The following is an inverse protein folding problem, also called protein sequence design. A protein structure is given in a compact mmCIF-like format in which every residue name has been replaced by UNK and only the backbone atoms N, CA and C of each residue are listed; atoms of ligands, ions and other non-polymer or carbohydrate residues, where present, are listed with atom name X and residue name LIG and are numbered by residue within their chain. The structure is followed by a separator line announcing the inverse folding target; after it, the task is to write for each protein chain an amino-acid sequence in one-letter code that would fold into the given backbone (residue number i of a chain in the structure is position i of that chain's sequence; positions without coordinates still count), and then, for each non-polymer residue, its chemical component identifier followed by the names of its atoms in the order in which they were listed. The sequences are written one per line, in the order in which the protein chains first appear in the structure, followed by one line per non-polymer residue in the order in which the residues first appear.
data_IF_400931496051
#
_entry.id   IF_400931496051
#
_cell.length_a   1.000
_cell.length_b   1.000
_cell.length_c   1.000
_cell.angle_alpha   90.00
_cell.angle_beta   90.00
_cell.angle_gamma   90.00
#
_symmetry.space_group_name_H-M   'P 1'
#
loop_
_entity.id
_entity.type
_entity.pdbx_description
1 polymer ?
#
# COMPACT_ATOMS: atom_id res chain seq x y z
N UNK A 1 -9.86 -10.15 9.93
CA UNK A 1 -9.05 -11.39 8.69
C UNK A 1 -9.26 -10.40 7.80
N UNK A 2 -8.08 -9.95 7.13
CA UNK A 2 -8.13 -9.20 6.07
C UNK A 2 -8.15 -10.41 4.93
N UNK A 3 -9.28 -10.56 4.02
CA UNK A 3 -9.35 -11.10 2.66
C UNK A 3 -8.58 -10.57 1.82
N UNK A 4 -6.92 -11.12 1.58
CA UNK A 4 -6.80 -11.08 0.33
C UNK A 4 -7.43 -11.22 -1.28
N UNK A 5 -7.77 -10.34 -1.71
CA UNK A 5 -8.63 -10.89 -2.65
C UNK A 5 -7.71 -10.95 -3.81
N UNK A 6 -7.58 -11.80 -4.10
CA UNK A 6 -6.32 -12.65 -5.25
C UNK A 6 -7.26 -12.63 -6.76
N UNK A 7 -8.32 -12.31 -7.09
CA UNK A 7 -8.65 -11.66 -8.38
C UNK A 7 -8.16 -9.91 -8.71
N UNK A 8 -7.84 -10.03 -9.64
CA UNK A 8 -7.93 -8.48 -9.88
C UNK A 8 -9.08 -8.03 -10.44
N UNK A 9 -9.50 -6.70 -9.21
CA UNK A 9 -10.79 -6.26 -9.51
C UNK A 9 -10.81 -6.03 -11.29
N UNK A 10 -11.32 -6.29 -11.97
CA UNK A 10 -11.53 -5.26 -13.19
C UNK A 10 -11.38 -4.26 -13.05
N UNK A 11 -10.52 -3.11 -14.19
CA UNK A 11 -10.83 -1.74 -14.59
C UNK A 11 -12.30 -0.94 -14.05
N UNK A 12 -12.66 -1.50 -14.94
CA UNK A 12 -14.44 -1.56 -15.35
C UNK A 12 -15.62 -1.90 -14.14
N UNK A 13 -15.26 -2.71 -12.99
CA UNK A 13 -15.98 -3.29 -11.71
C UNK A 13 -15.49 -2.19 -10.69
N UNK A 14 -13.98 -1.84 -11.06
CA UNK A 14 -13.46 -0.91 -9.94
C UNK A 14 -14.25 0.70 -10.37
N UNK A 15 -14.23 0.98 -11.20
CA UNK A 15 -14.64 2.59 -11.74
C UNK A 15 -16.56 2.29 -11.20
N UNK A 16 -17.30 1.30 -11.22
CA UNK A 16 -18.78 0.75 -10.76
C UNK A 16 -18.20 0.86 -9.35
N UNK A 17 -17.22 0.17 -8.57
CA UNK A 17 -17.30 0.44 -7.58
C UNK A 17 -17.37 1.61 -7.14
N UNK A 18 -16.46 2.50 -7.58
CA UNK A 18 -15.80 3.92 -7.11
C UNK A 18 -17.04 5.18 -7.54
N UNK A 19 -17.65 4.89 -9.05
CA UNK A 19 -18.82 5.65 -9.18
C UNK A 19 -20.29 5.25 -7.74
N UNK A 20 -20.22 4.25 -7.53
CA UNK A 20 -21.32 3.78 -6.79
C UNK A 20 -21.37 4.10 -4.98
N UNK A 21 -20.09 4.83 -4.89
CA UNK A 21 -19.41 5.04 -3.60
C UNK A 21 -20.35 6.10 -3.11
N UNK A 22 -20.57 6.85 -4.06
CA UNK A 22 -21.90 8.07 -3.76
C UNK A 22 -23.04 8.18 -3.38
N UNK A 23 -23.79 6.94 -4.02
CA UNK A 23 -24.65 6.51 -3.99
C UNK A 23 -25.25 5.06 -2.90
N UNK A 24 -24.52 4.71 -2.27
CA UNK A 24 -24.70 3.57 -1.75
C UNK A 24 -24.48 3.95 0.02
N UNK A 25 -25.36 3.80 0.39
CA UNK A 25 -25.89 4.36 2.19
C UNK A 25 -24.92 3.19 3.03
N UNK A 26 -25.33 1.79 2.66
CA UNK A 26 -24.43 0.96 3.04
C UNK A 26 -22.98 0.27 2.71
N UNK A 27 -22.10 0.50 2.24
CA UNK A 27 -21.36 -0.21 1.77
C UNK A 27 -20.11 0.09 3.20
N UNK A 28 -19.22 -0.98 3.26
CA UNK A 28 -18.33 -1.23 4.24
C UNK A 28 -16.66 -0.65 3.36
N UNK A 29 -17.02 -0.47 1.61
CA UNK A 29 -15.85 -0.37 0.79
C UNK A 29 -16.10 0.77 0.25
N UNK A 30 -16.09 1.89 0.60
CA UNK A 30 -16.17 3.27 0.25
C UNK A 30 -14.64 3.69 -0.25
N UNK A 31 -14.08 3.25 -1.87
CA UNK A 31 -13.04 3.60 -2.55
C UNK A 31 -12.85 5.43 -2.25
N UNK A 32 -13.83 5.66 -2.95
CA UNK A 32 -13.79 7.73 -3.17
C UNK A 32 -13.76 8.13 -1.65
N UNK A 33 -14.23 8.01 -0.63
CA UNK A 33 -14.69 9.03 0.44
C UNK A 33 -13.25 8.57 1.33
N UNK A 34 -12.74 7.55 1.63
CA UNK A 34 -11.92 6.99 2.25
C UNK A 34 -10.44 7.94 1.60
N UNK A 35 -10.27 8.21 0.58
CA UNK A 35 -9.08 9.08 -0.21
C UNK A 35 -9.58 10.66 -0.12
N UNK A 36 -10.53 11.36 1.22
CA UNK A 36 -11.01 12.36 1.03
C UNK A 36 -9.78 12.96 2.41
N UNK A 37 -8.84 12.84 1.91
CA UNK A 37 -7.60 13.40 3.22
C UNK A 37 -8.06 14.30 4.37
N UNK A 38 -8.59 15.12 3.57
CA UNK A 38 -8.30 16.70 3.81
C UNK A 38 -9.80 16.89 4.70
N UNK A 39 -10.93 16.45 3.97
CA UNK A 39 -12.58 15.89 4.71
C UNK A 39 -12.25 15.70 6.01
N UNK A 40 -11.15 14.76 6.67
CA UNK A 40 -11.36 13.78 7.33
C UNK A 40 -10.12 14.95 8.45
N UNK A 41 -8.80 15.42 8.04
CA UNK A 41 -8.19 15.57 8.67
C UNK A 41 -8.66 17.41 9.42
N UNK A 42 -9.19 18.09 8.28
CA UNK A 42 -9.78 19.00 9.38
C UNK A 42 -10.55 19.34 10.42
N UNK A 43 -11.32 18.38 10.89
CA UNK A 43 -11.79 17.78 11.55
C UNK A 43 -11.22 17.35 13.27
N UNK A 44 -10.01 16.73 12.71
CA UNK A 44 -9.16 17.13 13.80
C UNK A 44 -8.69 18.13 14.59
N UNK A 45 -8.25 19.08 12.80
CA UNK A 45 -7.30 20.29 13.34
C UNK A 45 -8.46 20.97 14.67
N UNK A 46 -9.79 21.06 13.97
CA UNK A 46 -10.58 21.77 14.85
C UNK A 46 -10.93 21.07 16.68
N UNK A 47 -10.53 20.00 16.81
CA UNK A 47 -10.47 19.58 18.39
C UNK A 47 -9.10 19.31 18.67
N UNK A 48 -7.76 19.11 17.78
CA UNK A 48 -7.25 19.23 18.62
C UNK A 48 -5.60 20.43 17.99
N UNK A 49 -5.00 20.61 18.65
CA UNK A 49 -3.46 21.32 19.01
C UNK A 49 -2.39 21.52 17.50
N UNK A 50 -2.43 21.96 16.12
CA UNK A 50 -1.69 21.52 14.88
C UNK A 50 -0.41 20.75 15.78
N UNK A 51 0.86 21.13 16.86
CA UNK A 51 1.29 20.36 17.55
C UNK A 51 1.07 18.78 18.02
N UNK A 52 0.29 19.08 18.11
CA UNK A 52 -0.45 17.28 18.75
C UNK A 52 -0.56 16.70 17.73
N UNK A 53 -0.80 16.91 15.90
CA UNK A 53 -0.81 16.23 15.10
C UNK A 53 0.37 16.11 14.36
N UNK A 54 0.95 15.08 13.46
CA UNK A 54 2.17 15.01 12.40
C UNK A 54 1.85 14.26 11.24
N UNK A 55 2.23 14.63 10.76
CA UNK A 55 1.64 14.33 9.13
C UNK A 55 3.02 13.98 8.60
N UNK A 56 2.99 12.53 7.99
CA UNK A 56 4.05 12.02 7.26
C UNK A 56 3.18 11.50 5.42
N UNK A 57 3.64 11.87 4.58
CA UNK A 57 3.95 11.18 3.24
C UNK A 57 4.45 9.68 3.42
N UNK A 58 4.04 8.68 2.88
CA UNK A 58 4.20 7.64 3.03
C UNK A 58 5.60 7.18 1.89
N UNK A 59 6.19 8.18 0.91
CA UNK A 59 6.89 8.79 -0.52
C UNK A 59 7.86 8.88 0.60
N UNK A 60 7.62 9.84 1.55
CA UNK A 60 9.00 10.44 2.42
C UNK A 60 9.42 8.83 3.30
N UNK A 61 8.68 8.52 3.70
CA UNK A 61 9.01 7.48 4.31
C UNK A 61 9.85 6.10 3.55
N UNK A 62 9.38 5.57 2.39
CA UNK A 62 9.85 5.20 1.50
C UNK A 62 11.22 5.48 0.89
N UNK A 63 11.71 6.65 0.96
CA UNK A 63 12.84 7.37 0.46
C UNK A 63 13.92 7.75 1.53
N UNK A 64 13.37 8.25 2.98
CA UNK A 64 14.06 7.56 4.35
C UNK A 64 13.56 7.36 5.42
N UNK A 65 13.08 5.92 5.43
CA UNK A 65 12.57 5.20 6.61
C UNK A 65 12.95 5.46 8.24
N UNK A 66 14.54 5.92 8.02
CA UNK A 66 15.10 6.46 9.67
C UNK A 66 15.26 7.64 9.99
N UNK A 67 14.93 8.60 8.98
CA UNK A 67 14.39 10.21 9.46
C UNK A 67 12.93 9.74 9.77
N UNK A 68 11.83 9.68 8.91
CA UNK A 68 10.58 9.44 9.40
C UNK A 68 10.61 8.85 10.95
N UNK A 69 11.33 7.32 11.04
CA UNK A 69 11.20 6.91 12.32
C UNK A 69 11.30 7.97 13.38
N UNK A 70 12.36 8.27 13.21
CA UNK A 70 13.61 9.41 14.26
C UNK A 70 12.50 10.34 14.28
N UNK A 71 12.05 11.06 13.37
CA UNK A 71 11.29 12.76 13.84
C UNK A 71 9.63 12.25 14.61
N UNK A 72 9.33 10.54 14.21
CA UNK A 72 8.15 10.00 15.45
C UNK A 72 8.53 9.72 16.26
N UNK A 73 9.86 9.41 16.75
CA UNK A 73 10.20 9.22 18.25
C UNK A 73 10.26 10.60 18.94
N UNK A 74 10.75 11.73 18.20
CA UNK A 74 11.17 12.51 18.59
C UNK A 74 9.58 13.45 18.82
N UNK A 75 8.44 13.29 18.26
CA UNK A 75 7.39 13.56 18.17
C UNK A 75 6.52 13.15 19.62
N UNK A 76 6.82 11.64 19.65
CA UNK A 76 6.34 10.84 20.72
C UNK A 76 7.38 11.43 22.28
N UNK A 77 8.17 12.49 21.96
CA UNK A 77 8.79 12.42 23.69
C UNK A 77 9.44 11.29 24.00
N UNK A 78 9.91 9.79 22.85
CA UNK A 78 10.59 9.10 23.28
C UNK A 78 11.98 9.45 22.84
N UNK A 79 13.11 8.55 24.24
CA UNK A 79 14.08 8.36 23.78
C UNK A 79 15.13 7.79 22.52
N UNK A 80 15.59 8.95 22.38
CA UNK A 80 16.51 8.93 20.44
C UNK A 80 17.69 7.90 19.98
N UNK A 81 17.79 7.34 21.24
CA UNK A 81 19.23 6.08 21.60
C UNK A 81 18.37 4.50 20.89
N UNK A 82 17.08 4.43 20.68
CA UNK A 82 16.79 2.96 20.13
C UNK A 82 16.66 3.60 18.36
N UNK A 83 17.60 2.82 17.82
CA UNK A 83 17.56 2.37 16.29
C UNK A 83 16.82 1.49 16.03
N UNK A 84 15.93 1.66 15.24
CA UNK A 84 14.54 0.82 15.09
C UNK A 84 15.00 0.43 13.67
N UNK A 85 15.08 -0.96 13.70
CA UNK A 85 15.32 -2.03 12.58
C UNK A 85 13.87 -1.65 11.13
N UNK A 86 14.20 -0.55 10.18
CA UNK A 86 13.43 -0.39 9.05
C UNK A 86 13.60 -0.93 8.22
N UNK A 87 14.45 -2.20 8.21
CA UNK A 87 14.41 -3.26 7.12
C UNK A 87 13.47 -3.92 6.54
N UNK A 88 12.30 -3.46 6.65
CA UNK A 88 11.19 -3.90 6.53
C UNK A 88 10.95 -3.95 4.98
N UNK A 89 10.60 -5.47 4.64
CA UNK A 89 10.45 -5.42 2.87
C UNK A 89 8.75 -5.26 3.47
N UNK A 90 8.26 -4.62 2.43
CA UNK A 90 6.75 -4.89 2.36
C UNK A 90 6.47 -5.94 1.86
N UNK A 91 5.26 -6.55 1.98
CA UNK A 91 4.23 -7.70 1.61
C UNK A 91 3.79 -7.45 0.13
N UNK A 92 4.39 -7.74 -1.03
CA UNK A 92 4.22 -8.03 -2.28
C UNK A 92 2.63 -8.22 -2.49
N UNK A 93 1.88 -7.29 -2.59
CA UNK A 93 0.66 -7.96 -3.04
C UNK A 93 0.93 -7.17 -5.38
N UNK A 94 0.12 -7.83 -5.24
CA UNK A 94 -0.29 -7.91 -6.52
C UNK A 94 -1.57 -9.49 -7.23
N UNK A 95 -1.44 -9.26 -8.11
CA UNK A 95 -2.32 -10.46 -9.30
C UNK A 95 -1.12 -11.52 -9.84
N UNK A 96 -1.79 -12.85 -9.96
CA UNK A 96 -0.72 -13.76 -10.40
C UNK A 96 -0.74 -13.46 -12.21
N UNK A 97 0.41 -13.08 -12.37
CA UNK A 97 0.84 -12.97 -13.93
C UNK A 97 0.34 -14.24 -14.73
N UNK A 98 0.98 -15.56 -13.55
CA UNK A 98 0.57 -16.72 -14.38
C UNK A 98 0.00 -17.52 -13.28
N UNK A 99 -1.05 -18.41 -13.17
CA UNK A 99 -2.15 -18.77 -12.48
C UNK A 99 -1.39 -20.69 -12.46
N UNK A 100 -1.19 -20.84 -13.07
CA UNK A 100 0.01 -21.96 -13.33
C UNK A 100 0.90 -22.20 -11.84
N UNK A 101 1.91 -20.75 -11.92
CA UNK A 101 2.75 -20.72 -11.00
C UNK A 101 2.50 -20.25 -9.98
N UNK A 102 1.32 -19.71 -9.88
CA UNK A 102 1.10 -19.36 -8.63
C UNK A 102 0.55 -20.32 -7.95
N UNK A 103 -0.50 -21.60 -8.27
CA UNK A 103 -0.77 -22.36 -8.07
C UNK A 103 0.29 -23.78 -7.25
N UNK A 104 1.37 -23.25 -7.88
CA UNK A 104 2.52 -24.34 -8.21
C UNK A 104 3.84 -23.55 -6.73
N UNK A 105 3.29 -22.20 -6.46
CA UNK A 105 4.05 -21.75 -5.09
C UNK A 105 3.30 -21.94 -4.07
N UNK A 106 1.74 -21.56 -4.55
CA UNK A 106 1.26 -21.28 -3.22
C UNK A 106 0.24 -22.46 -2.42
N UNK A 107 0.15 -23.56 -3.91
CA UNK A 107 -0.60 -24.98 -3.33
C UNK A 107 0.05 -26.07 -2.87
N UNK A 108 0.02 -26.88 -2.80
CA UNK A 108 0.04 -28.06 -1.88
C UNK A 108 0.48 -29.40 -3.06
N UNK A 109 0.91 -28.79 -3.95
CA UNK A 109 1.30 -29.87 -5.33
C UNK A 109 2.34 -30.77 -4.77
N UNK A 110 2.27 -32.09 -5.85
CA UNK A 110 3.02 -33.14 -5.77
C UNK A 110 4.76 -32.53 -6.09
N UNK A 111 5.10 -31.98 -7.22
CA UNK A 111 6.23 -31.33 -7.90
C UNK A 111 7.12 -30.57 -6.80
N UNK A 112 6.13 -30.09 -5.97
CA UNK A 112 6.54 -29.21 -4.88
C UNK A 112 7.13 -30.12 -3.54
N UNK A 113 6.39 -31.14 -2.98
CA UNK A 113 6.61 -32.48 -2.52
C UNK A 113 8.47 -32.58 -2.65
N UNK A 114 8.12 -33.36 -4.43
CA UNK A 114 9.49 -33.67 -5.32
C UNK A 114 10.49 -32.97 -4.62
N UNK A 115 10.56 -31.44 -4.92
CA UNK A 115 11.62 -30.60 -5.30
C UNK A 115 12.16 -30.35 -3.87
N UNK A 116 11.67 -30.29 -2.80
CA UNK A 116 11.36 -30.14 -1.05
C UNK A 116 13.23 -30.59 -0.55
N UNK A 117 13.10 -32.44 -1.12
CA UNK A 117 14.62 -32.46 -0.34
C UNK A 117 15.36 -31.94 -1.31
N UNK A 118 15.18 -31.94 -2.64
CA UNK A 118 16.29 -31.23 -3.50
C UNK A 118 17.32 -30.08 -2.79
N UNK A 119 16.07 -29.15 -2.95
CA UNK A 119 16.19 -27.64 -2.40
C UNK A 119 16.92 -27.67 -0.69
N UNK A 120 16.73 -28.70 -0.07
CA UNK A 120 17.38 -28.82 1.13
C UNK A 120 18.58 -29.03 1.06
N UNK A 121 18.83 -30.28 0.21
CA UNK A 121 20.76 -30.67 -0.06
C UNK A 121 21.25 -29.06 -0.60
N UNK A 122 20.74 -28.77 -1.71
CA UNK A 122 21.97 -27.38 -2.03
C UNK A 122 21.86 -25.51 -1.43
N UNK A 123 20.70 -26.04 -1.05
CA UNK A 123 20.32 -24.67 -0.26
C UNK A 123 20.93 -24.23 1.08
N UNK A 124 20.89 -23.45 1.71
CA UNK A 124 20.40 -22.55 3.04
C UNK A 124 19.24 -22.24 3.01
N UNK A 125 19.13 -22.59 4.60
CA UNK A 125 17.75 -21.91 4.90
C UNK A 125 17.53 -20.30 4.15
N UNK A 126 18.70 -19.47 4.50
CA UNK A 126 18.16 -18.44 4.20
C UNK A 126 18.14 -18.37 2.38
N UNK A 127 18.80 -18.96 1.52
CA UNK A 127 19.09 -18.46 0.09
C UNK A 127 17.35 -19.33 -0.12
N UNK A 128 16.89 -20.16 0.13
CA UNK A 128 15.43 -20.82 -0.05
C UNK A 128 14.56 -20.20 -0.03
N UNK A 129 14.30 -19.18 1.29
CA UNK A 129 13.95 -18.15 1.79
C UNK A 129 13.90 -16.79 0.86
N UNK A 130 15.11 -16.59 0.55
CA UNK A 130 15.28 -15.28 -0.56
C UNK A 130 14.51 -16.17 -2.17
N UNK A 131 14.66 -17.61 -2.69
CA UNK A 131 14.33 -17.62 -3.94
C UNK A 131 13.20 -17.92 -3.67
N UNK A 132 12.57 -18.47 -2.46
CA UNK A 132 10.73 -18.20 -2.35
C UNK A 132 10.22 -16.54 -2.70
N UNK A 133 10.97 -15.77 -1.66
CA UNK A 133 10.49 -14.44 -1.62
C UNK A 133 10.33 -13.82 -3.47
N UNK A 134 11.56 -14.09 -4.30
CA UNK A 134 12.17 -13.40 -5.63
C UNK A 134 11.08 -14.33 -6.55
N UNK A 135 10.42 -15.65 -6.19
CA UNK A 135 9.35 -16.40 -7.26
C UNK A 135 8.35 -15.94 -6.90
N UNK A 136 7.81 -15.57 -6.03
CA UNK A 136 6.18 -14.99 -5.17
C UNK A 136 6.31 -13.32 -6.16
N UNK A 137 7.59 -12.73 -5.94
CA UNK A 137 7.66 -11.35 -6.51
C UNK A 137 7.65 -11.51 -7.87
N UNK A 138 7.86 -12.15 -8.24
CA UNK A 138 8.49 -12.46 -10.05
C UNK A 138 6.49 -12.77 -10.73
N UNK A 139 6.12 -13.90 -10.01
CA UNK A 139 4.57 -14.35 -9.95
C UNK A 139 3.64 -13.15 -9.92
N UNK A 140 3.60 -12.23 -9.10
CA UNK A 140 2.50 -11.30 -9.03
C UNK A 140 3.00 -10.16 -10.19
N UNK A 141 1.84 -9.46 -10.52
CA UNK A 141 2.10 -8.27 -11.60
C UNK A 141 1.03 -7.23 -10.87
N UNK A 142 1.46 -6.11 -10.95
CA UNK A 142 0.62 -4.88 -9.87
C UNK A 142 -0.36 -4.45 -11.67
N UNK A 143 -1.47 -4.52 -11.61
CA UNK A 143 -2.28 -3.58 -12.82
C UNK A 143 -1.95 -2.28 -13.09
N UNK A 144 -1.71 -1.80 -13.80
CA UNK A 144 -1.67 -0.22 -14.21
C UNK A 144 -2.75 0.22 -14.27
N UNK A 145 -3.15 1.65 -13.96
CA UNK A 145 -4.00 1.94 -13.70
C UNK A 145 -4.69 2.37 -15.19
N UNK A 146 -5.46 2.38 -16.32
CA UNK A 146 -5.75 2.91 -17.27
C UNK A 146 -5.29 4.91 -17.04
N UNK A 147 -5.03 5.42 -18.20
CA UNK A 147 -4.16 6.53 -18.65
C UNK A 147 -5.87 7.96 -18.32
N UNK A 148 -6.95 7.34 -18.65
CA UNK A 148 -7.86 8.02 -19.27
C UNK A 148 -8.52 7.97 -17.12
N UNK A 149 -8.80 6.58 -16.31
CA UNK A 149 -9.38 6.56 -14.95
C UNK A 149 -8.29 7.73 -14.01
N UNK A 150 -6.76 7.15 -14.30
CA UNK A 150 -6.06 8.43 -13.69
C UNK A 150 -6.29 9.66 -13.81
N UNK A 151 -6.91 10.41 -14.70
CA UNK A 151 -7.12 11.36 -15.00
C UNK A 151 -8.82 11.99 -14.28
N UNK A 152 -9.72 10.62 -14.62
CA UNK A 152 -10.73 11.11 -13.81
C UNK A 152 -10.46 10.77 -12.38
N UNK A 153 -9.67 10.38 -12.02
CA UNK A 153 -9.04 10.38 -10.36
C UNK A 153 -9.03 11.45 -9.90
N UNK A 154 -7.73 12.05 -10.72
CA UNK A 154 -7.20 13.23 -10.08
C UNK A 154 -7.98 14.63 -10.31
N UNK A 155 -8.95 13.91 -10.86
CA UNK A 155 -10.06 15.72 -10.95
C UNK A 155 -10.97 15.39 -9.94
N UNK A 156 -11.58 14.03 -9.67
CA UNK A 156 -12.22 13.83 -8.49
C UNK A 156 -11.56 14.34 -7.04
N UNK A 157 -10.22 14.05 -7.30
CA UNK A 157 -9.54 14.83 -5.72
C UNK A 157 -9.17 16.09 -5.75
N UNK A 158 -9.17 16.47 -6.61
CA UNK A 158 -8.19 17.47 -7.24
C UNK A 158 -8.54 18.81 -6.07
N UNK A 159 -9.99 19.20 -6.08
CA UNK A 159 -10.13 19.81 -4.65
C UNK A 159 -10.07 19.49 -3.55
N UNK A 160 -9.68 18.30 -2.98
CA UNK A 160 -9.76 18.04 -1.68
C UNK A 160 -7.68 17.83 -1.64
N UNK A 161 -7.25 17.21 -2.25
CA UNK A 161 -6.30 17.66 -2.44
C UNK A 161 -5.45 18.87 -2.47
N UNK A 162 -5.54 19.41 -2.98
CA UNK A 162 -5.48 20.93 -3.04
C UNK A 162 -5.36 22.13 -1.44
N UNK A 163 -6.62 21.61 -1.45
CA UNK A 163 -6.90 21.81 0.48
C UNK A 163 -5.95 21.05 1.48
N UNK A 164 -6.02 19.92 1.09
CA UNK A 164 -4.75 19.13 1.57
C UNK A 164 -3.29 19.73 1.88
N UNK A 165 -3.19 20.21 1.05
CA UNK A 165 -1.46 20.38 0.53
C UNK A 165 -1.53 21.72 1.89
N UNK A 166 -2.35 22.81 0.82
CA UNK A 166 -2.44 23.89 2.24
C UNK A 166 -2.29 23.91 3.96
N UNK A 167 -3.91 22.97 3.74
CA UNK A 167 -3.97 22.47 5.47
C UNK A 167 -2.09 21.45 6.39
N UNK A 168 -1.53 20.93 5.48
CA UNK A 168 -0.11 20.12 5.95
C UNK A 168 0.98 21.21 5.62
N UNK A 169 0.73 21.99 4.56
CA UNK A 169 1.79 22.49 4.35
C UNK A 169 3.06 22.26 3.80
N UNK A 170 2.30 21.07 2.58
CA UNK A 170 3.33 20.33 1.80
C UNK A 170 2.89 20.11 0.00
N UNK A 171 4.07 20.28 -0.65
CA UNK A 171 3.91 20.60 -1.72
C UNK A 171 3.23 18.51 -2.04
N UNK A 172 1.94 18.78 -2.83
CA UNK A 172 1.54 17.73 -3.22
C UNK A 172 1.57 17.42 -4.79
N UNK A 173 2.14 18.50 -5.35
CA UNK A 173 1.45 18.67 -6.74
C UNK A 173 1.56 17.34 -7.82
N UNK A 174 2.77 16.98 -6.94
CA UNK A 174 3.30 15.06 -8.07
C UNK A 174 1.57 14.16 -7.97
N UNK A 175 1.04 14.75 -6.73
CA UNK A 175 -0.48 13.55 -7.00
C UNK A 175 -1.28 14.10 -8.11
N UNK A 176 -1.36 15.55 -8.50
CA UNK A 176 -1.88 15.86 -9.60
C UNK A 176 -1.26 15.70 -11.24
N UNK A 177 -0.57 14.77 -11.06
CA UNK A 177 0.68 14.85 -11.90
C UNK A 177 0.58 13.64 -13.23
#
# INVERSE_FOLDING_TARGET
MFNQRLDAEAASEFLTAFQNDRTRKKSHHKYFERGLYHHYLKHYYEVFPKDRIKIYLFDDFKKNPQAVVRDVFKFLGVVEEFEADVRAKDAVSGVPRNKAIYDFIHGDNQLRKLLRPIFKLFLSPRQRRLLWTKAIEASLKKPGLDREVKQMLQEEYRSDILQLQDLIEKDLSHWLA
#
